data_IF_720647746169
#
_entry.id   IF_720647746169
#
_cell.length_a   1.000
_cell.length_b   1.000
_cell.length_c   1.000
_cell.angle_alpha   90.00
_cell.angle_beta   90.00
_cell.angle_gamma   90.00
#
_symmetry.space_group_name_H-M   'P 1'
#
loop_
_entity.id
_entity.type
_entity.pdbx_description
1 polymer ?
#
# COMPACT_ATOMS: atom_id res chain seq x y z
N UNK A 1 -43.16 -16.71 -2.91
CA UNK A 1 -44.27 -16.64 -4.26
C UNK A 1 -44.00 -15.61 -4.89
N UNK A 2 -43.62 -15.81 -6.07
CA UNK A 2 -43.13 -15.88 -7.22
C UNK A 2 -44.28 -15.96 -8.37
N UNK A 3 -44.26 -14.80 -8.91
CA UNK A 3 -43.91 -14.62 -10.61
C UNK A 3 -45.15 -14.34 -11.31
N UNK A 4 -44.89 -13.46 -12.40
CA UNK A 4 -45.91 -13.75 -13.71
C UNK A 4 -45.66 -12.34 -14.44
N UNK A 5 -44.26 -11.94 -15.40
CA UNK A 5 -44.62 -11.71 -16.66
C UNK A 5 -45.53 -11.84 -17.50
N UNK A 6 -45.76 -10.86 -18.26
CA UNK A 6 -46.06 -11.26 -19.57
C UNK A 6 -45.79 -10.08 -21.03
N UNK A 7 -44.84 -10.42 -21.59
CA UNK A 7 -44.57 -9.38 -22.55
C UNK A 7 -45.98 -9.66 -24.01
N UNK A 8 -46.38 -8.62 -24.32
CA UNK A 8 -46.62 -8.59 -26.05
C UNK A 8 -46.65 -6.72 -26.57
N UNK A 9 -45.57 -6.29 -26.96
CA UNK A 9 -46.00 -6.24 -28.29
C UNK A 9 -46.87 -5.04 -29.13
N UNK A 10 -46.54 -3.70 -29.87
CA UNK A 10 -47.08 -3.69 -30.43
C UNK A 10 -46.15 -1.84 -31.11
N UNK A 11 -44.93 -2.62 -31.62
CA UNK A 11 -44.24 -1.89 -32.70
C UNK A 11 -44.42 -0.81 -33.29
N UNK A 12 -45.25 0.31 -32.78
CA UNK A 12 -44.92 2.00 -33.54
C UNK A 12 -44.54 2.88 -32.79
N UNK A 13 -44.54 2.48 -31.07
CA UNK A 13 -43.89 3.78 -30.06
C UNK A 13 -41.94 4.12 -30.17
N UNK A 14 -41.83 3.47 -30.90
CA UNK A 14 -40.17 3.37 -31.04
C UNK A 14 -39.26 4.17 -31.64
N UNK A 15 -40.31 5.44 -32.45
CA UNK A 15 -39.60 6.58 -32.66
C UNK A 15 -39.55 7.48 -32.14
N UNK A 16 -40.13 8.06 -31.29
CA UNK A 16 -39.94 9.21 -30.47
C UNK A 16 -39.05 9.22 -29.11
N UNK A 17 -38.56 7.82 -28.71
CA UNK A 17 -37.46 7.86 -27.34
C UNK A 17 -35.74 8.18 -28.03
N UNK A 18 -36.00 8.74 -28.66
CA UNK A 18 -34.40 8.83 -29.65
C UNK A 18 -33.33 10.03 -29.31
N UNK A 19 -34.15 10.89 -29.18
CA UNK A 19 -33.55 12.18 -29.09
C UNK A 19 -32.36 12.53 -27.45
N UNK A 20 -32.67 11.46 -26.47
CA UNK A 20 -32.06 11.77 -25.29
C UNK A 20 -31.10 10.72 -25.38
N UNK A 21 -30.83 9.78 -25.85
CA UNK A 21 -30.19 8.60 -25.95
C UNK A 21 -28.39 9.09 -26.78
N UNK A 22 -28.63 10.68 -27.35
CA UNK A 22 -27.43 11.17 -27.85
C UNK A 22 -26.69 12.18 -27.36
N UNK A 23 -26.35 12.07 -26.00
CA UNK A 23 -25.21 12.89 -25.55
C UNK A 23 -24.86 12.22 -24.07
N UNK A 24 -25.61 11.25 -23.22
CA UNK A 24 -24.74 10.61 -21.77
C UNK A 24 -23.69 9.34 -22.14
N UNK A 25 -23.72 8.68 -22.99
CA UNK A 25 -22.34 7.95 -23.67
C UNK A 25 -21.41 8.63 -23.21
N UNK A 26 -21.19 9.63 -24.10
CA UNK A 26 -19.55 10.15 -24.51
C UNK A 26 -19.18 10.65 -23.16
N UNK A 27 -20.07 11.35 -22.04
CA UNK A 27 -19.30 11.96 -20.89
C UNK A 27 -18.51 10.63 -19.55
N UNK A 28 -19.81 9.54 -20.07
CA UNK A 28 -19.28 8.61 -19.27
C UNK A 28 -18.19 7.74 -19.78
N UNK A 29 -17.88 7.65 -20.91
CA UNK A 29 -16.83 7.39 -21.39
C UNK A 29 -15.53 8.44 -21.47
N UNK A 30 -15.62 9.23 -21.41
CA UNK A 30 -14.59 10.34 -20.72
C UNK A 30 -14.61 10.30 -19.61
N UNK A 31 -15.44 10.19 -18.36
CA UNK A 31 -15.17 9.94 -17.44
C UNK A 31 -14.34 8.30 -16.97
N UNK A 32 -14.97 7.48 -17.18
CA UNK A 32 -14.31 6.02 -17.38
C UNK A 32 -13.06 6.11 -17.57
N UNK A 33 -12.78 7.26 -18.67
CA UNK A 33 -11.55 7.04 -19.36
C UNK A 33 -10.13 7.32 -18.52
N UNK A 34 -10.84 8.68 -17.86
CA UNK A 34 -9.85 9.78 -16.55
C UNK A 34 -9.81 8.91 -15.48
N UNK A 35 -10.70 8.04 -15.14
CA UNK A 35 -10.57 6.88 -14.08
C UNK A 35 -9.51 5.81 -14.30
N UNK A 36 -9.66 5.06 -15.63
CA UNK A 36 -8.78 4.34 -15.94
C UNK A 36 -7.00 5.38 -15.94
N UNK A 37 -6.92 6.00 -16.36
CA UNK A 37 -6.04 6.89 -16.65
C UNK A 37 -5.28 7.19 -15.10
N UNK A 38 -6.15 7.62 -14.26
CA UNK A 38 -5.89 7.88 -12.89
C UNK A 38 -5.45 6.38 -11.87
N UNK A 39 -6.29 5.45 -12.32
CA UNK A 39 -5.84 4.32 -11.60
C UNK A 39 -4.87 3.65 -12.33
N UNK A 40 -4.61 3.84 -13.19
CA UNK A 40 -2.99 3.54 -13.89
C UNK A 40 -1.75 4.67 -13.29
N UNK A 41 -1.70 5.60 -13.06
CA UNK A 41 -0.75 6.51 -13.03
C UNK A 41 -0.38 6.34 -11.35
N UNK A 42 -1.94 6.01 -10.74
CA UNK A 42 -1.69 6.31 -9.11
C UNK A 42 -0.80 4.35 -9.08
N UNK A 43 -0.94 3.46 -9.36
CA UNK A 43 -0.58 2.34 -9.62
C UNK A 43 1.02 2.42 -10.25
N UNK A 44 1.28 3.22 -11.00
CA UNK A 44 2.64 3.32 -11.80
C UNK A 44 3.69 4.36 -10.70
N UNK A 45 2.80 5.01 -9.85
CA UNK A 45 3.70 5.76 -8.78
C UNK A 45 4.11 5.06 -7.55
N UNK A 46 3.17 4.06 -7.46
CA UNK A 46 3.53 3.12 -6.17
C UNK A 46 4.92 2.32 -6.73
N UNK A 47 4.47 1.44 -7.83
CA UNK A 47 5.53 0.76 -8.60
C UNK A 47 7.69 1.93 -8.63
N UNK A 48 7.09 2.45 -8.06
CA UNK A 48 8.73 3.72 -7.72
C UNK A 48 9.01 3.52 -6.83
N UNK A 49 8.48 3.24 -6.10
CA UNK A 49 9.19 3.11 -4.35
C UNK A 49 9.86 2.02 -3.68
N UNK A 50 10.03 0.73 -4.98
CA UNK A 50 11.22 -0.14 -4.41
C UNK A 50 12.07 0.51 -4.19
N UNK A 51 11.93 0.50 -2.79
CA UNK A 51 13.58 1.02 -1.93
C UNK A 51 13.95 -0.17 -1.62
N UNK A 52 15.28 -0.39 -2.95
CA UNK A 52 16.20 -1.78 -2.69
C UNK A 52 17.40 -1.35 -1.66
N UNK A 53 16.93 -2.09 -0.03
CA UNK A 53 17.45 -1.73 1.15
C UNK A 53 18.56 -2.83 1.16
N UNK A 54 19.83 -2.47 0.31
CA UNK A 54 21.31 -2.97 -0.54
C UNK A 54 22.11 -3.47 0.95
N UNK A 55 21.90 -4.30 1.30
CA UNK A 55 22.75 -4.85 2.55
C UNK A 55 22.30 -5.17 3.97
N UNK A 56 20.83 -4.66 4.23
CA UNK A 56 20.27 -5.26 5.75
C UNK A 56 19.60 -6.56 5.42
N UNK A 57 19.96 -7.49 6.24
CA UNK A 57 18.83 -8.59 5.95
C UNK A 57 17.93 -9.05 7.42
N UNK A 58 16.74 -9.18 7.45
CA UNK A 58 16.72 -9.88 9.02
C UNK A 58 17.10 -10.69 9.30
N UNK A 59 17.05 -10.91 10.88
CA UNK A 59 17.74 -12.77 11.18
C UNK A 59 19.04 -12.69 10.87
N UNK A 60 20.24 -11.74 10.16
CA UNK A 60 21.24 -11.80 9.73
C UNK A 60 22.23 -12.73 10.14
N UNK A 61 22.39 -13.04 11.61
CA UNK A 61 22.82 -13.88 12.30
C UNK A 61 22.26 -15.06 12.62
N UNK A 62 21.57 -15.44 12.35
CA UNK A 62 20.55 -16.82 11.89
C UNK A 62 21.77 -18.22 12.23
N UNK A 63 22.14 -17.97 10.69
CA UNK A 63 23.53 -19.05 10.99
C UNK A 63 24.46 -19.60 11.87
N UNK A 64 25.65 -18.11 11.76
CA UNK A 64 26.57 -18.07 12.46
C UNK A 64 26.38 -17.94 14.07
N UNK A 65 25.29 -17.12 14.56
CA UNK A 65 25.42 -17.04 15.88
C UNK A 65 23.03 -16.63 15.85
N UNK A 66 22.70 -17.65 16.51
CA UNK A 66 21.22 -17.79 16.58
C UNK A 66 20.89 -16.77 17.86
N UNK A 67 21.69 -16.91 18.73
CA UNK A 67 21.54 -16.01 20.24
C UNK A 67 21.97 -14.51 20.27
N UNK A 68 22.69 -14.61 19.05
CA UNK A 68 23.32 -13.10 19.01
C UNK A 68 22.07 -11.75 19.55
N UNK A 69 20.79 -11.88 19.05
CA UNK A 69 19.38 -10.83 19.33
C UNK A 69 18.98 -11.04 21.11
N UNK A 70 18.80 -12.51 21.04
CA UNK A 70 18.81 -13.19 22.66
C UNK A 70 19.48 -12.68 23.72
N UNK A 71 20.66 -12.53 23.50
CA UNK A 71 21.90 -12.32 24.41
C UNK A 71 22.13 -10.69 24.37
N UNK A 72 21.83 -9.86 23.29
CA UNK A 72 21.85 -8.34 23.49
C UNK A 72 20.63 -7.90 24.08
N UNK A 73 19.63 -8.39 23.71
CA UNK A 73 17.85 -8.01 24.25
C UNK A 73 18.20 -8.20 25.36
N UNK A 74 18.60 -9.40 26.12
CA UNK A 74 18.73 -9.82 28.05
C UNK A 74 19.76 -9.13 28.57
N UNK A 75 20.76 -8.32 28.08
CA UNK A 75 22.15 -7.99 28.53
C UNK A 75 21.26 -6.40 27.90
N UNK A 76 20.76 -5.87 27.64
CA UNK A 76 20.11 -4.38 27.43
C UNK A 76 19.21 -4.03 28.76
N UNK A 77 18.37 -5.19 28.43
CA UNK A 77 17.30 -5.28 29.77
C UNK A 77 17.74 -5.55 31.29
N UNK A 78 18.84 -5.78 31.67
CA UNK A 78 19.71 -5.92 32.73
C UNK A 78 20.39 -4.59 33.11
N UNK A 79 21.19 -3.81 31.90
CA UNK A 79 21.48 -2.65 31.96
C UNK A 79 20.83 -1.83 32.01
N UNK A 80 19.51 -1.83 31.77
CA UNK A 80 18.15 -0.56 32.12
C UNK A 80 18.11 -0.71 33.16
N UNK A 81 17.81 -1.77 33.70
CA UNK A 81 16.95 -1.76 35.33
C UNK A 81 17.75 -1.58 36.07
N UNK A 82 19.18 -1.44 36.00
CA UNK A 82 20.32 -0.89 36.71
C UNK A 82 20.64 0.42 36.29
N UNK A 83 20.45 1.32 35.21
CA UNK A 83 20.54 2.86 35.02
C UNK A 83 20.27 2.68 33.68
N UNK A 84 19.01 3.63 33.66
CA UNK A 84 18.76 3.89 32.37
C UNK A 84 19.25 4.67 31.57
N UNK A 85 20.05 5.78 32.18
CA UNK A 85 20.85 6.69 31.46
C UNK A 85 21.47 6.24 30.28
N UNK A 86 21.66 4.88 30.42
CA UNK A 86 22.78 4.22 29.25
C UNK A 86 21.76 3.95 27.77
N UNK A 87 20.69 4.00 28.08
CA UNK A 87 19.96 3.80 26.49
C UNK A 87 19.56 5.33 26.02
N UNK A 88 19.98 6.31 26.34
CA UNK A 88 19.81 7.51 25.03
C UNK A 88 21.78 7.75 25.00
N UNK A 89 22.49 7.15 25.66
CA UNK A 89 23.97 7.13 25.32
C UNK A 89 24.44 6.21 24.53
N UNK A 90 23.39 4.98 24.53
CA UNK A 90 23.75 4.01 22.91
C UNK A 90 23.35 4.62 22.44
N UNK A 91 22.34 5.31 22.09
CA UNK A 91 21.67 5.63 20.63
C UNK A 91 22.17 6.67 20.24
N UNK A 92 22.90 8.05 21.32
CA UNK A 92 23.66 8.58 20.94
C UNK A 92 25.51 8.33 20.35
N UNK A 93 25.56 7.06 20.70
CA UNK A 93 26.86 6.65 20.17
C UNK A 93 26.67 6.14 18.80
N UNK A 94 25.56 5.31 18.52
CA UNK A 94 25.32 4.94 17.11
C UNK A 94 25.02 6.26 16.23
N UNK A 95 24.29 7.18 16.60
CA UNK A 95 24.00 8.43 15.55
C UNK A 95 25.82 8.93 15.44
N UNK A 96 26.45 9.56 16.47
CA UNK A 96 27.57 9.62 16.25
C UNK A 96 28.64 8.93 15.19
N UNK A 97 28.57 7.40 15.25
CA UNK A 97 29.52 6.90 14.20
C UNK A 97 28.54 6.65 12.91
N UNK A 98 27.97 7.08 12.84
CA UNK A 98 26.67 6.80 11.70
C UNK A 98 26.56 8.28 10.79
N UNK A 99 26.91 9.56 11.69
CA UNK A 99 26.86 10.86 10.66
C UNK A 99 28.43 11.26 10.94
N UNK A 100 28.95 11.43 12.10
CA UNK A 100 30.72 11.40 11.65
C UNK A 100 31.21 10.43 10.57
N UNK A 101 31.55 11.18 9.51
CA UNK A 101 32.70 10.56 8.90
C UNK A 101 33.56 11.07 8.18
#
# INVERSE_FOLDING_TARGET
VGVSYKWASRKHVVIILSSAFCSRKSLKRKMKGLAIALVAFLGLMVAGFASTDCGLQYDYYHKSCPQAEQIIATTMDKLIKQNFDIVPNLVRMHFHDCFVR
#
